data_IF_563180600190
#
_entry.id   IF_563180600190
#
_cell.length_a   1.000
_cell.length_b   1.000
_cell.length_c   1.000
_cell.angle_alpha   90.00
_cell.angle_beta   90.00
_cell.angle_gamma   90.00
#
_symmetry.space_group_name_H-M   'P 1'
#
loop_
_entity.id
_entity.type
_entity.pdbx_description
1 polymer ?
#
# COMPACT_ATOMS: atom_id res chain seq x y z
N UNK A 1 -17.09 -22.57 14.54
CA UNK A 1 -17.17 -23.15 13.45
C UNK A 1 -17.08 -21.78 11.83
N UNK A 2 -17.61 -21.14 11.98
CA UNK A 2 -17.70 -20.16 11.08
C UNK A 2 -16.40 -19.38 10.69
N UNK A 3 -15.77 -18.66 11.97
CA UNK A 3 -14.65 -17.64 12.09
C UNK A 3 -13.71 -19.11 10.98
N UNK A 4 -13.23 -19.98 11.95
CA UNK A 4 -12.35 -21.03 11.49
C UNK A 4 -12.51 -21.41 9.81
N UNK A 5 -13.83 -21.56 9.19
CA UNK A 5 -13.59 -21.33 7.85
C UNK A 5 -13.54 -20.18 7.12
N UNK A 6 -13.63 -19.10 7.68
CA UNK A 6 -13.24 -18.11 6.86
C UNK A 6 -11.87 -17.68 6.59
N UNK A 7 -11.28 -18.25 8.43
CA UNK A 7 -9.83 -17.95 8.35
C UNK A 7 -9.05 -18.99 7.18
N UNK A 8 -9.46 -20.29 6.65
CA UNK A 8 -9.08 -20.72 5.91
C UNK A 8 -9.51 -20.70 4.06
N UNK A 9 -10.56 -20.39 4.16
CA UNK A 9 -11.32 -19.96 2.51
C UNK A 9 -11.29 -18.27 2.27
N UNK A 10 -11.45 -17.40 3.14
CA UNK A 10 -11.72 -16.05 2.81
C UNK A 10 -10.08 -15.91 2.37
N UNK A 11 -10.01 -14.35 2.13
CA UNK A 11 -9.37 -13.99 2.06
C UNK A 11 -9.54 -12.38 2.35
N UNK A 12 -8.82 -11.48 3.50
CA UNK A 12 -9.07 -9.88 3.84
C UNK A 12 -9.29 -8.95 2.41
N UNK A 13 -10.21 -8.27 2.43
CA UNK A 13 -10.45 -7.22 1.37
C UNK A 13 -11.16 -5.80 1.91
N UNK A 14 -10.41 -5.12 1.37
CA UNK A 14 -8.93 -4.81 0.67
C UNK A 14 -7.35 -5.58 0.82
N UNK A 15 -6.97 -6.68 0.38
CA UNK A 15 -6.05 -7.45 0.48
C UNK A 15 -4.63 -6.71 1.04
N UNK A 16 -4.35 -7.40 2.45
CA UNK A 16 -2.90 -7.02 2.67
C UNK A 16 -1.84 -7.44 1.64
N UNK A 17 -0.84 -6.34 1.34
CA UNK A 17 0.69 -6.78 0.62
C UNK A 17 1.52 -6.75 1.08
N UNK A 18 2.64 -7.72 2.01
CA UNK A 18 3.43 -7.05 2.44
C UNK A 18 4.86 -6.22 1.71
N UNK A 19 5.41 -6.25 2.26
CA UNK A 19 6.72 -5.61 1.36
C UNK A 19 7.68 -6.71 1.51
N UNK A 20 8.50 -6.93 0.51
CA UNK A 20 9.59 -8.13 0.55
C UNK A 20 10.88 -7.63 1.56
N UNK A 21 10.95 -6.21 1.55
CA UNK A 21 12.01 -5.29 2.67
C UNK A 21 11.37 -3.68 3.13
N UNK A 22 10.64 -3.88 4.02
CA UNK A 22 10.10 -3.16 4.70
C UNK A 22 11.22 -2.07 5.48
N UNK A 23 10.86 -0.73 5.60
CA UNK A 23 12.08 0.06 5.55
C UNK A 23 11.65 1.53 6.44
N UNK A 24 12.22 1.83 7.03
CA UNK A 24 12.27 3.14 7.90
C UNK A 24 11.66 4.44 6.95
N UNK A 25 10.83 4.85 7.25
CA UNK A 25 10.28 6.31 6.57
C UNK A 25 11.42 7.50 6.62
N UNK A 26 11.27 7.60 8.15
CA UNK A 26 11.98 8.74 8.35
C UNK A 26 13.74 8.40 8.74
N UNK A 27 14.23 9.33 7.96
CA UNK A 27 15.59 8.83 7.93
C UNK A 27 16.26 9.30 9.09
N UNK A 28 15.68 10.56 9.85
CA UNK A 28 15.88 10.99 11.37
C UNK A 28 14.77 10.84 12.00
N UNK A 29 14.85 10.14 13.23
CA UNK A 29 13.09 9.70 14.02
C UNK A 29 12.41 11.47 14.32
N UNK A 30 11.71 11.41 14.79
CA UNK A 30 11.02 12.61 15.21
C UNK A 30 11.60 12.42 16.88
N UNK A 31 11.85 13.46 17.08
CA UNK A 31 12.03 13.74 18.62
C UNK A 31 11.13 15.09 19.32
N UNK A 32 10.38 14.71 19.68
CA UNK A 32 9.28 15.67 21.00
C UNK A 32 9.30 15.38 22.11
N UNK A 33 10.02 16.65 22.88
CA UNK A 33 9.52 17.05 24.51
C UNK A 33 8.18 16.67 24.90
N UNK A 34 7.84 15.82 26.14
CA UNK A 34 6.70 15.68 26.15
C UNK A 34 6.07 17.08 27.25
N UNK A 35 4.92 17.44 27.34
CA UNK A 35 4.45 18.64 28.19
C UNK A 35 5.10 18.17 29.43
N UNK A 36 5.83 19.49 30.58
CA UNK A 36 5.76 19.45 31.61
C UNK A 36 4.83 19.17 32.56
N UNK A 37 3.23 19.78 32.03
CA UNK A 37 2.01 19.45 32.73
C UNK A 37 0.84 19.13 31.52
N UNK A 38 0.11 18.12 32.06
CA UNK A 38 -1.20 17.19 31.26
C UNK A 38 -2.32 18.44 31.81
N UNK A 39 -2.16 19.09 32.50
CA UNK A 39 -3.22 20.30 32.61
C UNK A 39 -3.96 20.70 31.44
N UNK A 40 -3.47 21.28 30.37
CA UNK A 40 -3.89 21.61 28.88
C UNK A 40 -4.10 20.66 28.20
N UNK A 41 -4.00 19.22 28.29
CA UNK A 41 -4.61 17.76 27.25
C UNK A 41 -5.70 17.61 28.03
N UNK A 42 -6.05 17.43 29.50
CA UNK A 42 -7.00 17.22 29.91
C UNK A 42 -7.94 18.20 30.21
N UNK A 43 -8.01 19.59 29.81
CA UNK A 43 -8.90 20.58 29.41
C UNK A 43 -9.42 20.36 27.93
N UNK A 44 -8.51 20.22 27.23
CA UNK A 44 -9.04 19.98 26.08
C UNK A 44 -9.92 18.76 25.65
N UNK A 45 -9.10 17.63 26.25
CA UNK A 45 -9.69 16.14 25.78
C UNK A 45 -10.92 16.34 26.87
N UNK A 46 -11.00 16.28 27.69
CA UNK A 46 -11.91 16.20 29.39
C UNK A 46 -11.82 15.13 30.23
N UNK A 47 -10.16 14.15 29.31
CA UNK A 47 -9.81 13.33 30.12
C UNK A 47 -9.00 13.95 31.74
N UNK A 48 -9.53 14.01 32.56
CA UNK A 48 -9.30 14.95 33.88
C UNK A 48 -9.03 13.47 35.00
N UNK A 49 -8.16 12.55 34.55
CA UNK A 49 -8.13 11.50 35.66
C UNK A 49 -6.54 11.71 36.82
N UNK A 50 -6.50 11.89 37.62
CA UNK A 50 -5.78 12.75 38.26
C UNK A 50 -4.35 12.45 38.42
N UNK A 51 -4.06 11.05 37.98
CA UNK A 51 -2.77 10.37 37.62
C UNK A 51 -2.03 11.35 36.90
N UNK A 52 -2.24 12.09 35.86
CA UNK A 52 -1.88 12.74 34.62
C UNK A 52 -1.56 14.27 35.37
N UNK A 53 -1.98 15.12 36.66
CA UNK A 53 -2.11 16.31 36.86
C UNK A 53 -1.66 16.78 38.06
N UNK A 54 -2.16 15.48 39.24
CA UNK A 54 -1.83 15.47 40.29
C UNK A 54 -0.73 15.14 41.35
N UNK A 55 0.22 15.32 41.82
CA UNK A 55 1.28 14.57 42.40
C UNK A 55 0.59 13.39 43.71
N UNK A 56 -0.34 13.68 44.38
CA UNK A 56 -0.34 13.23 45.27
C UNK A 56 -1.26 11.73 45.23
N UNK A 57 -1.85 11.83 44.02
CA UNK A 57 -3.09 11.16 43.29
C UNK A 57 -1.93 10.26 42.73
N UNK A 58 -0.92 10.64 41.29
CA UNK A 58 0.09 9.88 41.09
C UNK A 58 0.55 9.08 41.94
N UNK A 59 1.38 9.23 43.01
CA UNK A 59 2.06 8.65 44.35
C UNK A 59 1.15 7.76 45.22
N UNK A 60 0.01 7.87 45.02
CA UNK A 60 -1.06 7.11 45.33
C UNK A 60 -1.33 5.70 44.81
N UNK A 61 -1.19 6.22 43.28
CA UNK A 61 -1.50 4.83 42.48
C UNK A 61 0.17 4.18 41.96
N UNK A 62 1.35 4.07 43.14
CA UNK A 62 2.30 3.77 42.97
C UNK A 62 2.77 4.14 41.68
N UNK A 63 2.88 5.90 41.31
CA UNK A 63 3.73 5.93 39.83
C UNK A 63 4.91 7.53 40.86
N UNK A 64 5.85 7.59 40.20
CA UNK A 64 6.89 8.81 40.84
C UNK A 64 6.05 10.45 40.45
N UNK A 65 5.12 10.10 39.91
CA UNK A 65 4.38 11.73 39.55
C UNK A 65 3.85 10.96 38.07
N UNK A 66 3.28 12.77 38.07
CA UNK A 66 2.05 12.70 37.28
C UNK A 66 2.91 12.14 35.52
N UNK A 67 2.23 11.11 35.00
CA UNK A 67 2.61 10.85 33.65
C UNK A 67 1.75 11.14 32.52
N UNK A 68 2.40 11.40 31.43
CA UNK A 68 1.54 12.16 30.00
C UNK A 68 0.34 10.88 29.78
N UNK A 69 -0.66 11.12 28.99
CA UNK A 69 -1.48 10.61 28.79
C UNK A 69 -1.56 10.07 27.90
N UNK A 70 -1.76 8.30 27.73
CA UNK A 70 -1.75 7.91 26.46
C UNK A 70 -2.08 8.33 25.10
N UNK A 71 -3.29 9.33 25.55
CA UNK A 71 -3.75 9.56 24.25
C UNK A 71 -2.90 10.69 23.93
N UNK A 72 -2.43 11.24 24.65
CA UNK A 72 -0.90 12.56 23.89
C UNK A 72 -0.01 11.82 23.59
N UNK A 73 0.14 10.59 24.16
CA UNK A 73 1.23 9.43 23.28
C UNK A 73 0.61 9.40 21.45
N UNK A 74 -0.44 8.99 21.31
CA UNK A 74 -1.05 8.70 20.51
C UNK A 74 -1.46 9.62 19.28
N UNK A 75 -1.71 10.91 19.82
CA UNK A 75 -1.67 12.19 19.33
C UNK A 75 -0.93 12.60 18.52
N UNK A 76 0.90 12.78 19.31
CA UNK A 76 1.66 12.74 18.76
C UNK A 76 2.29 12.16 17.91
N UNK A 77 1.96 10.49 17.81
CA UNK A 77 2.53 9.84 16.73
C UNK A 77 1.43 10.07 15.62
N UNK A 78 0.58 10.48 15.70
CA UNK A 78 -0.31 10.49 15.05
C UNK A 78 0.04 11.82 13.66
N UNK A 79 0.31 12.94 14.55
CA UNK A 79 1.24 14.25 14.19
C UNK A 79 1.94 13.60 13.10
N UNK A 80 3.11 13.11 13.60
CA UNK A 80 4.26 12.59 13.06
C UNK A 80 3.87 12.10 11.60
N UNK A 81 2.76 11.28 11.57
CA UNK A 81 2.21 10.60 10.34
C UNK A 81 1.74 11.63 9.55
N UNK A 82 1.09 13.09 9.75
CA UNK A 82 0.30 14.16 8.98
C UNK A 82 1.67 14.81 8.59
N UNK A 83 2.73 15.04 9.28
CA UNK A 83 4.04 15.88 9.10
C UNK A 83 4.45 15.16 7.91
N UNK A 84 4.94 13.86 7.58
CA UNK A 84 6.25 13.48 7.88
C UNK A 84 5.41 12.74 6.23
N UNK A 85 4.27 12.16 6.56
CA UNK A 85 3.82 11.00 5.66
C UNK A 85 2.50 11.75 4.67
N UNK A 86 1.56 12.57 5.39
CA UNK A 86 0.48 13.08 4.99
C UNK A 86 0.54 14.15 4.24
N UNK A 87 2.02 14.87 3.52
CA UNK A 87 1.65 16.24 2.61
C UNK A 87 0.88 17.30 3.95
N UNK A 88 0.96 17.20 4.99
CA UNK A 88 0.37 17.86 6.14
C UNK A 88 -1.34 17.95 5.91
N UNK A 89 -1.88 17.01 5.31
CA UNK A 89 -3.25 16.56 4.99
C UNK A 89 -3.38 15.80 5.87
N UNK A 90 -4.37 15.88 7.18
CA UNK A 90 -5.08 15.37 8.31
C UNK A 90 -5.29 14.15 7.69
N UNK A 91 -6.38 14.35 6.62
CA UNK A 91 -6.76 13.30 6.44
C UNK A 91 -6.45 11.97 5.74
N UNK A 92 -5.14 12.14 5.29
CA UNK A 92 -4.07 11.54 4.65
C UNK A 92 -4.40 9.89 5.36
N UNK A 93 -4.11 9.77 7.26
CA UNK A 93 -4.17 8.56 7.39
C UNK A 93 -5.92 8.11 8.15
N UNK A 94 -5.91 7.10 7.11
CA UNK A 94 -7.53 6.60 6.77
C UNK A 94 -7.51 5.37 8.13
N UNK A 95 -6.93 4.76 8.46
CA UNK A 95 -6.53 4.11 9.81
C UNK A 95 -5.52 4.15 10.20
N UNK A 96 -5.98 3.94 11.83
CA UNK A 96 -4.92 4.06 12.66
C UNK A 96 -5.25 3.44 14.53
N UNK A 97 -4.20 3.11 14.65
CA UNK A 97 -4.20 1.54 16.08
C UNK A 97 -3.07 2.23 16.65
N UNK A 98 -3.46 2.26 18.26
CA UNK A 98 -1.76 2.51 18.83
C UNK A 98 -2.30 1.25 20.42
N UNK A 99 -0.90 1.24 21.06
CA UNK A 99 -0.92 -0.16 21.74
C UNK A 99 -0.03 0.92 22.97
N UNK A 100 -0.59 1.38 24.43
CA UNK A 100 0.01 1.61 25.25
C UNK A 100 1.35 0.77 26.11
N UNK A 101 2.21 0.71 26.03
CA UNK A 101 3.32 -0.17 26.17
C UNK A 101 4.07 0.31 27.46
N UNK A 102 4.52 1.31 28.01
CA UNK A 102 4.57 1.88 28.82
C UNK A 102 4.62 3.01 29.20
N UNK A 103 4.45 3.91 30.45
CA UNK A 103 4.67 4.93 30.79
C UNK A 103 5.25 5.67 30.51
N UNK A 104 5.40 7.25 30.54
CA UNK A 104 5.93 8.35 29.75
C UNK A 104 5.71 9.48 31.03
N UNK A 105 6.79 10.16 31.93
CA UNK A 105 7.20 11.11 32.58
C UNK A 105 6.76 12.48 32.07
N UNK A 106 6.14 13.02 32.35
CA UNK A 106 6.42 14.61 32.04
C UNK A 106 7.45 15.22 31.52
N UNK A 107 7.85 16.11 30.34
CA UNK A 107 9.14 16.34 29.87
C UNK A 107 9.90 15.46 29.74
N UNK A 108 9.49 14.55 28.94
CA UNK A 108 10.73 13.48 28.67
C UNK A 108 10.56 13.69 27.39
N UNK A 109 11.76 12.99 26.95
CA UNK A 109 12.16 13.28 25.10
C UNK A 109 10.92 11.54 24.73
N UNK A 110 10.61 11.89 23.48
CA UNK A 110 9.34 10.51 22.67
C UNK A 110 10.37 10.63 21.66
N UNK A 111 10.85 9.66 21.35
CA UNK A 111 11.50 9.58 19.60
C UNK A 111 10.58 8.62 19.20
N UNK A 112 10.18 9.03 17.93
CA UNK A 112 8.94 8.23 17.14
C UNK A 112 9.82 7.70 15.79
N UNK A 113 9.50 6.32 15.28
CA UNK A 113 10.35 6.38 14.23
C UNK A 113 8.91 5.65 13.32
N UNK A 114 8.79 5.68 11.95
CA UNK A 114 7.81 5.10 11.11
C UNK A 114 8.17 4.22 10.32
N UNK A 115 7.76 2.91 10.25
CA UNK A 115 8.34 1.73 9.38
C UNK A 115 7.30 1.79 8.59
N UNK A 116 7.53 1.52 6.76
CA UNK A 116 6.42 1.33 5.77
C UNK A 116 6.73 -0.28 5.79
N UNK A 117 5.34 -1.29 5.72
CA UNK A 117 5.15 -2.38 5.82
C UNK A 117 4.80 -3.17 4.87
N UNK A 118 4.09 -2.51 4.49
CA UNK A 118 3.00 -3.23 3.37
C UNK A 118 2.33 -2.58 2.58
N UNK A 119 1.03 -2.68 1.98
CA UNK A 119 0.25 -1.99 0.92
C UNK A 119 -1.36 -2.69 1.50
N UNK A 120 -2.44 -2.41 1.50
CA UNK A 120 -3.45 -2.32 1.62
C UNK A 120 -4.45 -1.18 0.79
N UNK A 121 -5.23 -2.07 -0.28
CA UNK A 121 -5.94 -1.01 -1.11
C UNK A 121 -5.52 0.38 -1.76
N UNK A 122 -4.18 0.29 -1.90
CA UNK A 122 -3.52 1.59 -2.87
C UNK A 122 -2.82 2.20 -1.34
N UNK A 123 -3.36 2.13 -0.20
CA UNK A 123 -2.81 2.93 0.90
C UNK A 123 -1.19 2.12 1.20
N UNK A 124 -0.35 2.91 1.89
CA UNK A 124 0.87 2.60 2.39
C UNK A 124 0.09 2.22 3.92
N UNK A 125 0.87 0.75 4.10
CA UNK A 125 0.79 0.46 5.63
C UNK A 125 1.63 0.73 6.31
N UNK A 126 1.54 1.43 7.44
CA UNK A 126 3.17 1.71 8.94
C UNK A 126 2.87 1.28 10.05
N UNK A 127 4.07 0.62 10.62
CA UNK A 127 4.08 0.99 12.13
C UNK A 127 4.99 1.92 12.46
N UNK A 128 4.39 2.06 13.80
CA UNK A 128 4.91 3.41 14.36
C UNK A 128 5.30 2.74 15.59
N UNK A 129 6.54 3.31 16.39
CA UNK A 129 6.99 3.21 17.29
C UNK A 129 7.66 4.57 17.81
N UNK A 130 6.87 4.63 19.47
CA UNK A 130 7.95 5.39 20.12
C UNK A 130 8.75 4.82 21.27
N UNK A 131 9.57 5.75 21.50
CA UNK A 131 10.21 5.77 22.29
C UNK A 131 11.15 6.53 23.49
N UNK A 132 11.08 6.41 24.61
CA UNK A 132 11.66 7.36 25.82
C UNK A 132 13.20 7.29 25.08
N UNK A 133 13.30 8.79 24.96
CA UNK A 133 15.09 9.07 24.70
C UNK A 133 16.43 8.14 25.81
N UNK A 134 15.83 8.87 27.38
CA UNK A 134 16.38 8.51 27.98
C UNK A 134 16.77 7.36 28.29
N UNK A 135 16.17 6.25 28.18
CA UNK A 135 15.83 4.84 28.46
C UNK A 135 15.99 3.53 27.42
N UNK A 136 15.51 4.21 26.15
CA UNK A 136 15.45 3.49 24.86
C UNK A 136 13.70 2.30 24.86
N UNK A 137 13.03 2.81 25.84
CA UNK A 137 12.19 1.64 26.36
C UNK A 137 10.91 2.64 25.24
N UNK A 138 10.28 1.04 24.88
CA UNK A 138 9.18 1.38 23.90
C UNK A 138 8.03 2.06 24.95
N UNK A 139 7.16 3.04 24.91
CA UNK A 139 6.44 3.70 24.94
C UNK A 139 5.04 2.93 24.33
N UNK A 140 5.01 3.45 22.81
CA UNK A 140 3.66 3.27 22.13
C UNK A 140 4.07 2.78 21.07
N UNK A 141 3.36 1.49 20.63
CA UNK A 141 3.28 0.72 19.43
C UNK A 141 2.08 1.40 18.28
N UNK A 142 2.06 0.93 17.39
CA UNK A 142 0.96 1.73 16.51
C UNK A 142 0.96 1.25 14.67
N UNK A 143 -0.33 1.41 14.20
CA UNK A 143 -0.36 1.18 12.56
C UNK A 143 -1.21 2.07 12.34
N UNK A 144 -0.54 2.34 10.90
CA UNK A 144 -1.42 3.16 10.04
C UNK A 144 -1.98 2.63 8.56
N UNK A 145 -2.94 3.11 8.47
CA UNK A 145 -3.19 3.20 6.68
C UNK A 145 -2.82 4.39 6.22
N UNK A 146 -1.54 5.28 5.46
CA UNK A 146 -1.75 6.51 4.56
C UNK A 146 -1.58 6.27 3.44
N UNK A 147 -2.58 7.30 3.00
CA UNK A 147 -2.87 7.88 1.37
C UNK A 147 -1.61 7.94 0.30
N UNK A 148 -1.46 7.51 -0.17
CA UNK A 148 -0.35 7.94 -1.35
C UNK A 148 -0.61 9.36 -2.01
N UNK A 149 0.56 9.77 -2.13
CA UNK A 149 0.44 11.20 -3.38
C UNK A 149 -0.18 10.69 -4.36
N UNK A 150 -0.67 11.71 -4.17
CA UNK A 150 -2.19 11.87 -5.68
C UNK A 150 -1.29 11.49 -7.08
N UNK A 151 -1.17 10.37 -7.57
CA UNK A 151 -0.52 9.63 -8.35
C UNK A 151 -1.19 9.81 -9.87
N UNK A 152 -0.56 10.13 -10.92
CA UNK A 152 -1.52 10.19 -12.92
C UNK A 152 -0.44 9.11 -13.39
N UNK A 153 -1.10 7.71 -13.60
CA UNK A 153 -0.96 6.91 -14.89
C UNK A 153 -0.72 7.28 -15.94
N UNK A 154 0.40 7.10 -16.74
CA UNK A 154 0.19 7.67 -18.19
C UNK A 154 0.60 6.07 -18.68
N UNK A 155 0.22 6.04 -20.12
CA UNK A 155 0.33 5.12 -20.54
C UNK A 155 0.91 4.76 -22.53
N UNK A 156 2.50 4.77 -22.49
CA UNK A 156 2.98 4.72 -23.28
C UNK A 156 1.81 4.69 -24.87
N UNK A 157 2.44 5.04 -25.90
CA UNK A 157 1.89 5.06 -27.33
C UNK A 157 2.43 4.67 -28.07
N UNK A 158 2.13 4.09 -29.29
CA UNK A 158 2.90 3.06 -30.30
C UNK A 158 4.43 3.93 -30.59
N UNK A 159 5.63 3.47 -31.18
CA UNK A 159 6.65 3.61 -31.53
C UNK A 159 7.59 3.88 -30.31
N UNK A 160 7.56 3.27 -29.39
CA UNK A 160 8.39 2.69 -27.87
C UNK A 160 8.71 1.09 -28.39
N UNK A 161 8.20 0.25 -28.67
CA UNK A 161 8.29 -1.24 -29.18
C UNK A 161 8.91 -1.75 -29.44
N UNK A 162 9.79 -2.40 -29.03
CA UNK A 162 11.50 -3.22 -29.09
C UNK A 162 10.78 -4.87 -28.67
N UNK A 163 11.85 -5.83 -29.61
CA UNK A 163 12.06 -7.16 -29.08
C UNK A 163 12.33 -7.41 -27.62
N UNK A 164 11.62 -8.43 -26.85
CA UNK A 164 11.91 -8.87 -25.50
C UNK A 164 10.67 -8.39 -24.79
N UNK A 165 10.20 -6.92 -25.14
CA UNK A 165 9.68 -6.09 -24.59
C UNK A 165 8.78 -6.78 -23.26
N UNK A 166 8.91 -6.36 -22.00
CA UNK A 166 8.08 -7.38 -20.97
C UNK A 166 8.14 -8.52 -20.32
N UNK A 167 9.54 -8.99 -21.13
CA UNK A 167 9.93 -10.87 -20.93
C UNK A 167 10.22 -10.70 -19.43
N UNK A 168 10.61 -9.75 -18.80
CA UNK A 168 11.36 -10.19 -17.51
C UNK A 168 10.45 -10.26 -16.95
N UNK A 169 9.32 -8.86 -16.70
CA UNK A 169 8.02 -9.27 -15.91
C UNK A 169 6.97 -10.24 -16.19
N UNK A 170 7.18 -10.69 -17.24
CA UNK A 170 6.78 -11.94 -17.36
C UNK A 170 7.22 -13.46 -16.68
N UNK A 171 8.33 -13.43 -16.67
CA UNK A 171 9.42 -14.35 -16.00
C UNK A 171 9.01 -13.98 -14.41
N UNK A 172 9.07 -12.72 -13.60
CA UNK A 172 8.70 -12.71 -12.30
C UNK A 172 7.72 -12.14 -11.71
N UNK A 173 7.04 -12.54 -12.50
CA UNK A 173 5.59 -12.06 -11.80
C UNK A 173 4.61 -13.31 -12.50
N UNK A 174 3.65 -13.60 -11.72
CA UNK A 174 2.65 -14.43 -12.04
C UNK A 174 1.65 -14.11 -12.58
N UNK A 175 1.07 -12.88 -12.35
CA UNK A 175 0.00 -12.07 -12.71
C UNK A 175 0.15 -11.31 -14.30
N UNK A 176 1.34 -11.14 -14.17
CA UNK A 176 2.21 -10.72 -15.92
C UNK A 176 2.24 -11.82 -17.06
N UNK A 177 2.55 -13.25 -16.23
CA UNK A 177 2.70 -14.10 -16.79
C UNK A 177 1.25 -14.72 -17.34
N UNK A 178 0.29 -15.24 -16.38
CA UNK A 178 -1.19 -15.28 -16.22
C UNK A 178 -2.01 -14.30 -17.63
N UNK A 179 -1.67 -12.85 -17.55
CA UNK A 179 -2.01 -11.74 -18.25
C UNK A 179 -1.85 -12.19 -20.31
N UNK A 180 -0.70 -12.38 -20.10
CA UNK A 180 0.63 -12.91 -20.99
C UNK A 180 -0.37 -13.93 -21.63
N UNK A 181 -0.19 -14.94 -20.65
CA UNK A 181 -0.84 -16.39 -21.37
C UNK A 181 -2.23 -16.19 -22.03
N UNK A 182 -3.42 -15.85 -21.19
CA UNK A 182 -4.48 -15.87 -22.04
C UNK A 182 -4.40 -14.76 -22.92
N UNK A 183 -4.07 -13.89 -23.29
CA UNK A 183 -3.73 -13.17 -24.67
C UNK A 183 -3.22 -14.24 -25.84
N UNK A 184 -2.23 -14.83 -25.56
CA UNK A 184 -1.71 -16.03 -26.75
C UNK A 184 -2.66 -16.71 -26.80
N UNK A 185 -3.23 -17.48 -26.02
CA UNK A 185 -4.24 -18.46 -26.37
C UNK A 185 -5.21 -17.81 -26.85
N UNK A 186 -5.65 -16.58 -26.27
CA UNK A 186 -6.80 -15.74 -27.27
C UNK A 186 -6.64 -15.68 -29.00
N UNK A 187 -5.18 -15.43 -29.47
CA UNK A 187 -4.80 -15.21 -30.66
C UNK A 187 -4.10 -16.20 -31.08
N UNK A 188 -3.75 -17.35 -30.98
CA UNK A 188 -3.61 -18.42 -31.26
C UNK A 188 -5.08 -19.30 -31.61
N UNK A 189 -6.20 -19.22 -30.91
CA UNK A 189 -7.60 -19.63 -31.29
C UNK A 189 -8.04 -18.97 -32.04
N UNK A 190 -7.78 -17.97 -32.12
CA UNK A 190 -9.00 -16.62 -33.20
C UNK A 190 -8.38 -16.40 -34.21
N UNK A 191 -6.82 -15.84 -34.08
CA UNK A 191 -6.07 -15.84 -35.26
C UNK A 191 -5.03 -16.37 -35.77
N UNK A 192 -4.83 -17.25 -35.06
CA UNK A 192 -3.44 -18.52 -35.67
C UNK A 192 -2.56 -17.73 -35.45
N UNK A 193 -2.10 -16.87 -34.18
CA UNK A 193 -0.93 -16.18 -34.56
C UNK A 193 -0.37 -16.45 -32.86
N UNK A 194 0.73 -15.91 -32.45
CA UNK A 194 1.88 -16.37 -31.43
C UNK A 194 1.74 -14.48 -31.30
N UNK A 195 1.44 -13.85 -29.95
CA UNK A 195 2.00 -12.94 -29.82
C UNK A 195 3.38 -13.02 -28.99
N UNK A 196 3.54 -14.25 -28.24
CA UNK A 196 4.88 -14.50 -27.39
C UNK A 196 5.84 -14.48 -28.50
N UNK A 197 5.14 -14.84 -29.48
CA UNK A 197 6.72 -15.27 -30.74
C UNK A 197 6.70 -13.97 -31.50
N UNK A 198 5.51 -13.22 -31.53
CA UNK A 198 5.83 -11.89 -32.58
C UNK A 198 6.46 -10.61 -31.43
N UNK A 199 6.38 -10.67 -30.24
CA UNK A 199 6.99 -9.97 -29.31
C UNK A 199 8.48 -10.41 -29.07
N UNK A 200 8.64 -11.69 -28.89
CA UNK A 200 10.26 -11.89 -28.29
C UNK A 200 11.05 -12.49 -29.60
N UNK A 201 10.34 -12.79 -30.62
CA UNK A 201 11.50 -12.89 -31.70
C UNK A 201 11.58 -11.94 -32.95
N UNK A 202 10.30 -11.44 -33.04
CA UNK A 202 10.06 -10.11 -34.15
C UNK A 202 10.70 -10.71 -35.44
N UNK A 203 9.34 -11.45 -35.75
CA UNK A 203 10.31 -12.04 -37.22
C UNK A 203 9.65 -11.09 -38.54
N UNK A 204 9.93 -10.66 -39.44
CA UNK A 204 10.01 -9.89 -40.26
C UNK A 204 8.92 -10.37 -41.24
N UNK A 205 8.16 -11.88 -41.32
CA UNK A 205 6.75 -11.99 -41.94
C UNK A 205 6.44 -12.88 -40.85
N UNK A 206 5.13 -13.18 -41.01
CA UNK A 206 4.03 -14.19 -40.04
C UNK A 206 2.85 -14.54 -41.13
N UNK A 207 3.56 -15.79 -41.57
CA UNK A 207 1.89 -16.82 -42.22
C UNK A 207 1.75 -17.40 -41.30
N UNK A 208 0.35 -17.55 -41.40
CA UNK A 208 -0.70 -17.85 -41.00
C UNK A 208 -1.92 -19.38 -41.63
N UNK A 209 -1.59 -20.62 -41.30
CA UNK A 209 -1.88 -21.90 -42.03
C UNK A 209 -3.46 -21.80 -41.84
N UNK A 210 -4.19 -21.82 -42.58
CA UNK A 210 -5.55 -22.33 -42.13
C UNK A 210 -6.12 -23.70 -42.96
N UNK A 211 -5.50 -25.05 -42.27
CA UNK A 211 -6.15 -26.08 -42.31
C UNK A 211 -6.59 -26.74 -41.24
N UNK A 212 -7.56 -28.15 -41.99
CA UNK A 212 -8.56 -28.35 -41.11
C UNK A 212 -9.69 -27.63 -40.60
N UNK A 213 -11.02 -27.75 -39.47
CA UNK A 213 -11.83 -27.23 -39.25
C UNK A 213 -11.87 -26.09 -38.49
N UNK A 214 -10.71 -26.51 -37.39
CA UNK A 214 -9.76 -24.83 -36.91
C UNK A 214 -9.11 -23.86 -37.86
N UNK A 215 -8.70 -24.51 -38.95
CA UNK A 215 -8.01 -23.41 -39.78
C UNK A 215 -8.80 -22.75 -40.64
N UNK A 216 -10.28 -23.53 -40.36
CA UNK A 216 -11.22 -22.91 -41.58
C UNK A 216 -12.20 -21.86 -40.50
N UNK A 217 -12.56 -21.85 -39.37
CA UNK A 217 -12.93 -21.31 -38.52
C UNK A 217 -12.12 -20.03 -38.48
N UNK A 218 -10.88 -19.91 -38.21
CA UNK A 218 -9.70 -18.70 -37.72
C UNK A 218 -10.12 -18.01 -39.61
N UNK A 219 -9.85 -18.66 -41.04
CA UNK A 219 -10.31 -18.20 -41.94
C UNK A 219 -11.48 -17.15 -42.07
N UNK A 220 -12.03 -17.40 -41.58
CA UNK A 220 -13.91 -16.84 -41.66
C UNK A 220 -13.86 -15.44 -40.59
N UNK A 221 -13.01 -15.50 -39.70
CA UNK A 221 -12.79 -14.18 -38.72
C UNK A 221 -11.68 -13.49 -39.52
N UNK A 222 -10.64 -13.58 -40.27
CA UNK A 222 -10.13 -13.03 -41.31
C UNK A 222 -11.31 -12.09 -42.45
N UNK A 223 -11.47 -13.29 -42.74
CA UNK A 223 -12.89 -12.64 -44.10
C UNK A 223 -13.91 -12.10 -43.82
N UNK A 224 -14.50 -12.33 -42.66
CA UNK A 224 -14.90 -11.11 -41.94
C UNK A 224 -15.27 -9.81 -41.42
N UNK A 225 -13.41 -9.27 -41.74
CA UNK A 225 -13.14 -8.01 -41.59
C UNK A 225 -13.64 -7.35 -42.52
N UNK A 226 -14.44 -5.98 -42.24
CA UNK A 226 -15.14 -5.11 -43.21
C UNK A 226 -14.29 -3.85 -41.94
N UNK A 227 -13.68 -2.66 -43.13
CA UNK A 227 -13.89 -1.12 -42.95
C UNK A 227 -14.75 -0.74 -43.71
N UNK A 228 -14.88 0.80 -42.83
CA UNK A 228 -15.40 1.69 -43.68
C UNK A 228 -14.55 2.89 -43.71
N UNK A 229 -14.47 2.83 -45.03
CA UNK A 229 -13.04 3.89 -45.52
C UNK A 229 -13.78 5.63 -45.71
N UNK A 230 -13.31 6.60 -45.39
CA UNK A 230 -13.44 8.07 -45.38
C UNK A 230 -14.15 8.28 -46.63
N UNK A 231 -14.55 8.07 -47.31
CA UNK A 231 -15.78 8.17 -48.26
C UNK A 231 -17.15 7.80 -48.06
N UNK A 232 -17.12 6.85 -46.93
CA UNK A 232 -18.62 6.61 -46.41
C UNK A 232 -18.57 4.82 -46.69
N UNK A 233 -17.81 4.15 -47.68
CA UNK A 233 -17.60 2.55 -48.32
C UNK A 233 -17.23 1.69 -47.21
N UNK A 234 -18.01 0.42 -47.20
CA UNK A 234 -17.41 -0.40 -46.63
C UNK A 234 -16.91 -1.50 -47.10
N UNK A 235 -15.52 -1.62 -46.94
CA UNK A 235 -14.37 -2.54 -48.00
C UNK A 235 -14.01 -4.17 -47.24
N UNK A 236 -13.89 -4.81 -47.34
CA UNK A 236 -13.39 -5.91 -46.97
C UNK A 236 -12.10 -5.66 -46.96
#
# INVERSE_FOLDING_TARGET
>A
ALLAFLDRHASEHPSYCALDSPYNVLETPDVTRSPLSMLRYSRSSGDWNPIHTDSTFAHFAALDGPIVHGMWLSANARRVLAEHLGEQDARAVTKYSTQFVDKVPVGSHVVTQVKHVGMRGGLCVVEIESRKLEDGHVCLKGTADVRQSKTLLTFTGQGSQFAGMGRELRQSSDVAKQLWERAEKHFLSKYGVSLLQIVDENPLEKVVHFGGVEGARIREVFLNYTRRTPDGKDVR
#
